data_IF_754603060117
#
_entry.id   IF_754603060117
#
_cell.length_a   1.000
_cell.length_b   1.000
_cell.length_c   1.000
_cell.angle_alpha   90.00
_cell.angle_beta   90.00
_cell.angle_gamma   90.00
#
_symmetry.space_group_name_H-M   'P 1'
#
loop_
_entity.id
_entity.type
_entity.pdbx_description
1 polymer ?
#
# COMPACT_ATOMS: atom_id res chain seq x y z
N UNK A 1 -9.47 -14.51 -29.92
CA UNK A 1 -9.47 -13.26 -29.33
C UNK A 1 -9.02 -13.29 -27.67
N UNK A 2 -8.92 -14.49 -27.29
CA UNK A 2 -8.75 -14.66 -25.36
C UNK A 2 -7.19 -14.25 -25.34
N UNK A 3 -6.44 -14.72 -25.50
CA UNK A 3 -5.08 -14.74 -25.83
C UNK A 3 -4.19 -13.14 -25.27
N UNK A 4 -4.75 -12.43 -25.95
CA UNK A 4 -4.46 -10.89 -26.09
C UNK A 4 -4.71 -10.55 -24.95
N UNK A 5 -5.92 -10.54 -24.29
CA UNK A 5 -6.34 -9.75 -22.74
C UNK A 5 -5.70 -10.58 -21.91
N UNK A 6 -4.91 -11.88 -21.71
CA UNK A 6 -4.04 -12.61 -20.71
C UNK A 6 -2.74 -11.71 -21.16
N UNK A 7 -2.06 -11.36 -21.94
CA UNK A 7 -0.77 -11.08 -21.97
C UNK A 7 -1.07 -9.43 -21.48
N UNK A 8 -1.81 -9.02 -21.52
CA UNK A 8 -2.50 -7.51 -21.08
C UNK A 8 -2.06 -7.18 -19.05
N UNK A 9 -3.15 -8.55 -18.87
CA UNK A 9 -3.41 -8.61 -17.65
C UNK A 9 -1.57 -9.12 -17.04
N UNK A 10 -0.70 -9.47 -17.25
CA UNK A 10 0.20 -10.31 -16.80
C UNK A 10 1.44 -9.44 -17.09
N UNK A 11 1.10 -8.41 -18.12
CA UNK A 11 1.92 -7.56 -18.42
C UNK A 11 1.94 -5.85 -17.45
N UNK A 12 0.52 -6.09 -17.01
CA UNK A 12 -0.27 -4.79 -15.98
C UNK A 12 0.31 -5.27 -14.74
N UNK A 13 0.16 -6.61 -14.38
CA UNK A 13 0.77 -7.26 -13.23
C UNK A 13 1.80 -7.15 -12.33
N UNK A 14 2.73 -7.17 -13.46
CA UNK A 14 4.71 -7.28 -13.54
C UNK A 14 4.88 -5.91 -13.32
N UNK A 15 4.33 -4.83 -13.88
CA UNK A 15 4.64 -3.39 -13.69
C UNK A 15 4.37 -3.22 -12.24
N UNK A 16 2.79 -3.53 -12.09
CA UNK A 16 2.25 -2.79 -10.88
C UNK A 16 2.81 -3.58 -9.36
N UNK A 17 3.71 -5.13 -9.91
CA UNK A 17 4.73 -5.68 -8.72
C UNK A 17 6.16 -4.60 -8.76
N UNK A 18 6.51 -4.07 -9.86
CA UNK A 18 7.65 -3.40 -9.96
C UNK A 18 7.63 -2.13 -9.35
N UNK A 19 6.44 -1.38 -9.37
CA UNK A 19 5.69 -0.66 -8.59
C UNK A 19 5.87 -0.34 -6.79
N UNK A 20 4.95 -1.81 -6.69
CA UNK A 20 5.31 -2.56 -5.61
C UNK A 20 7.07 -2.44 -4.93
N UNK A 21 6.99 -3.26 -4.97
CA UNK A 21 8.59 -3.80 -5.13
C UNK A 21 9.78 -2.41 -4.82
N UNK A 22 9.08 -1.47 -4.89
CA UNK A 22 10.34 -0.39 -4.46
C UNK A 22 10.19 -0.36 -3.00
N UNK A 23 8.48 -0.27 -2.47
CA UNK A 23 8.49 0.36 -0.93
C UNK A 23 8.96 -1.43 -0.41
N UNK A 24 9.59 -2.07 -1.09
CA UNK A 24 10.28 -3.81 -0.11
C UNK A 24 11.28 -3.71 0.80
N UNK A 25 11.84 -3.63 1.88
CA UNK A 25 12.85 -3.59 2.39
C UNK A 25 14.27 -4.58 2.59
N UNK A 26 15.20 -4.26 2.32
CA UNK A 26 16.12 -5.20 2.07
C UNK A 26 16.87 -5.50 3.32
N UNK A 27 17.90 -4.44 4.13
CA UNK A 27 18.01 -3.61 5.34
C UNK A 27 17.52 -4.97 5.95
N UNK A 28 18.62 -5.53 7.16
CA UNK A 28 18.58 -6.22 8.39
C UNK A 28 17.40 -5.74 9.28
N UNK A 29 16.61 -5.90 10.02
CA UNK A 29 15.49 -5.76 10.61
C UNK A 29 16.50 -5.26 11.71
N UNK A 30 17.42 -5.09 12.58
CA UNK A 30 18.16 -4.85 13.31
C UNK A 30 19.29 -3.65 12.99
N UNK A 31 19.21 -3.66 11.72
CA UNK A 31 20.26 -2.76 11.55
C UNK A 31 19.40 -0.99 11.53
N UNK A 32 21.00 -0.08 11.18
CA UNK A 32 20.40 1.25 11.21
C UNK A 32 20.29 1.62 9.90
N UNK A 33 20.52 0.80 9.06
CA UNK A 33 20.09 0.69 7.32
C UNK A 33 18.97 0.84 7.31
N UNK A 34 17.81 -0.02 8.17
CA UNK A 34 16.74 -1.40 7.96
C UNK A 34 15.76 0.59 8.71
N UNK A 35 16.08 1.30 9.29
CA UNK A 35 15.35 2.08 9.69
C UNK A 35 15.49 3.45 8.63
N UNK A 36 16.29 3.56 7.96
CA UNK A 36 16.56 4.80 7.18
C UNK A 36 16.17 4.56 5.71
N UNK A 37 15.87 2.99 5.41
CA UNK A 37 15.07 2.52 4.36
C UNK A 37 13.32 2.44 4.92
N UNK A 38 13.30 2.47 5.51
CA UNK A 38 11.92 2.43 6.30
C UNK A 38 11.28 3.26 5.96
N UNK A 39 12.38 4.60 6.74
CA UNK A 39 11.81 5.60 6.79
C UNK A 39 11.29 6.64 5.55
N UNK A 40 12.57 6.36 4.25
CA UNK A 40 12.39 6.85 3.41
C UNK A 40 11.27 6.63 2.20
N UNK A 41 10.90 5.10 2.92
CA UNK A 41 9.63 4.43 1.82
C UNK A 41 8.50 4.90 2.27
N UNK A 42 8.41 4.84 3.81
CA UNK A 42 7.57 5.26 4.98
C UNK A 42 7.09 6.49 3.99
N UNK A 43 7.67 7.63 4.27
CA UNK A 43 7.90 8.97 4.18
C UNK A 43 6.87 8.88 2.33
N UNK A 44 7.88 8.56 1.91
CA UNK A 44 7.26 8.70 0.06
C UNK A 44 5.80 7.91 -0.13
N UNK A 45 5.25 7.17 0.34
CA UNK A 45 4.43 6.66 0.52
C UNK A 45 2.74 7.38 0.90
N UNK A 46 3.53 7.89 2.64
CA UNK A 46 2.50 8.82 3.22
C UNK A 46 2.38 10.05 2.24
N UNK A 47 3.39 10.64 1.99
CA UNK A 47 3.58 11.89 1.54
C UNK A 47 2.88 11.88 0.04
N UNK A 48 2.67 10.50 -0.44
CA UNK A 48 1.65 10.71 -1.71
C UNK A 48 0.61 10.77 -1.73
N UNK A 49 0.53 9.53 -0.49
CA UNK A 49 -1.52 9.69 0.45
C UNK A 49 -1.87 10.69 0.60
N UNK A 50 -1.49 11.87 1.09
CA UNK A 50 -1.87 13.01 1.56
C UNK A 50 -1.69 14.04 0.35
N UNK A 51 -1.01 14.03 -0.67
CA UNK A 51 -0.90 14.43 -2.21
C UNK A 51 -2.27 14.35 -2.87
N UNK A 52 -2.45 12.40 -2.72
CA UNK A 52 -3.88 12.04 -3.74
C UNK A 52 -5.51 12.69 -2.49
N UNK A 53 -4.92 12.53 -1.53
CA UNK A 53 -6.50 12.90 -0.50
C UNK A 53 -6.62 14.76 -0.74
N UNK A 54 -5.28 15.63 -1.22
CA UNK A 54 -5.83 16.73 -1.79
C UNK A 54 -5.83 16.97 -3.05
N UNK A 55 -5.79 16.39 -3.98
CA UNK A 55 -6.01 16.13 -4.78
C UNK A 55 -7.65 16.36 -5.15
N UNK A 56 -7.87 14.74 -4.39
CA UNK A 56 -9.65 14.72 -3.83
C UNK A 56 -10.37 15.71 -3.69
N UNK A 57 -9.83 16.50 -2.58
CA UNK A 57 -10.83 17.99 -1.85
C UNK A 57 -10.26 19.39 -2.55
N UNK A 58 -9.41 19.59 -3.38
CA UNK A 58 -9.33 21.03 -4.40
C UNK A 58 -9.15 20.63 -5.97
N UNK A 59 -9.67 19.60 -6.71
CA UNK A 59 -9.44 19.58 -7.90
C UNK A 59 -10.67 18.93 -8.45
N UNK A 60 -11.59 19.69 -9.54
CA UNK A 60 -12.56 19.03 -10.15
C UNK A 60 -12.43 17.81 -11.16
N UNK A 61 -12.53 16.40 -10.28
CA UNK A 61 -11.82 15.25 -11.43
C UNK A 61 -13.41 15.06 -11.88
N UNK A 62 -13.52 13.77 -13.25
CA UNK A 62 -13.97 13.71 -13.87
C UNK A 62 -14.42 12.46 -12.74
N UNK A 63 -15.63 11.44 -13.23
CA UNK A 63 -15.30 10.35 -12.39
C UNK A 63 -14.69 9.14 -12.40
N UNK A 64 -14.13 9.30 -13.87
CA UNK A 64 -12.84 7.92 -14.18
C UNK A 64 -11.78 8.45 -13.47
N UNK A 65 -11.03 9.93 -12.73
CA UNK A 65 -10.30 9.91 -12.38
C UNK A 65 -10.32 10.38 -10.75
N UNK A 66 -11.70 10.18 -10.34
CA UNK A 66 -12.32 10.28 -8.83
C UNK A 66 -11.61 8.73 -8.31
N UNK A 67 -12.12 7.94 -9.07
CA UNK A 67 -11.83 6.58 -9.11
C UNK A 67 -10.74 5.87 -9.24
N UNK A 68 -9.85 6.62 -10.16
CA UNK A 68 -8.30 6.05 -10.28
C UNK A 68 -7.92 6.93 -8.96
N UNK A 69 -7.89 7.87 -8.78
CA UNK A 69 -7.43 8.49 -7.44
C UNK A 69 -7.84 7.99 -5.98
N UNK A 70 -8.79 7.52 -6.05
CA UNK A 70 -9.24 6.73 -4.80
C UNK A 70 -9.29 5.53 -4.45
N UNK A 71 -8.73 4.56 -6.01
CA UNK A 71 -7.96 3.36 -5.48
C UNK A 71 -6.19 3.54 -5.53
N UNK A 72 -5.97 4.59 -5.47
CA UNK A 72 -4.43 5.16 -5.34
C UNK A 72 -4.04 5.28 -4.08
N UNK A 73 -5.47 6.12 -3.48
CA UNK A 73 -5.28 6.14 -2.14
C UNK A 73 -5.04 4.52 -1.65
N UNK A 74 -6.15 3.73 -1.33
CA UNK A 74 -6.16 2.54 -0.93
C UNK A 74 -4.72 1.53 -0.97
N UNK A 75 -4.51 2.03 -2.43
CA UNK A 75 -3.15 1.20 -2.69
C UNK A 75 -1.91 1.47 -1.86
N UNK A 76 -1.75 3.23 -1.56
CA UNK A 76 -0.73 4.03 -0.58
C UNK A 76 -1.37 3.53 0.82
N UNK A 77 -2.76 3.32 1.51
CA UNK A 77 -2.61 2.94 2.62
C UNK A 77 -2.35 1.61 2.83
N UNK A 78 -2.06 0.33 1.95
CA UNK A 78 -2.51 -0.89 2.14
C UNK A 78 -0.18 -1.12 1.76
N UNK A 79 0.23 -0.07 1.27
CA UNK A 79 1.69 0.13 1.98
C UNK A 79 2.12 0.53 2.59
N UNK A 80 1.63 1.73 3.39
CA UNK A 80 1.86 1.85 4.91
C UNK A 80 1.34 0.91 5.96
N UNK A 81 0.69 0.27 5.58
CA UNK A 81 0.45 -0.91 6.44
C UNK A 81 1.11 -1.63 6.66
N UNK A 82 1.60 -2.20 5.78
CA UNK A 82 3.12 -3.41 5.06
C UNK A 82 4.03 -2.77 5.80
N UNK A 83 4.44 -1.65 5.52
CA UNK A 83 5.91 -0.75 6.30
C UNK A 83 5.20 -0.50 7.90
N UNK A 84 4.21 -0.55 8.18
CA UNK A 84 3.81 -0.44 9.99
C UNK A 84 3.92 -1.74 10.37
N UNK A 85 3.57 -2.83 9.96
CA UNK A 85 3.95 -4.67 10.55
C UNK A 85 5.32 -4.43 10.20
N UNK A 86 6.03 -4.08 9.17
CA UNK A 86 7.56 -3.94 9.31
C UNK A 86 8.51 -3.56 10.40
N UNK A 87 7.37 -2.43 9.99
CA UNK A 87 8.34 -2.01 11.87
C UNK A 87 8.16 -2.38 13.34
N UNK A 88 6.74 -2.81 13.48
CA UNK A 88 6.82 -3.46 14.37
C UNK A 88 7.51 -4.64 14.52
N UNK A 89 7.76 -5.35 13.78
CA UNK A 89 8.25 -6.65 13.51
C UNK A 89 9.89 -6.69 13.63
N UNK A 90 10.84 -5.63 13.26
CA UNK A 90 11.84 -4.63 13.84
C UNK A 90 11.89 -4.45 15.70
N UNK A 91 11.13 -3.64 15.54
CA UNK A 91 10.64 -2.87 17.16
C UNK A 91 10.68 -4.56 18.23
N UNK A 92 10.41 -5.36 17.76
CA UNK A 92 9.88 -6.69 18.41
C UNK A 92 11.23 -7.71 18.70
N UNK A 93 12.00 -7.56 17.72
CA UNK A 93 13.25 -7.81 17.66
C UNK A 93 14.08 -7.12 18.29
N UNK A 94 14.25 -6.09 18.46
CA UNK A 94 14.79 -4.96 19.49
C UNK A 94 14.09 -5.26 20.78
N UNK A 95 13.36 -6.27 21.32
CA UNK A 95 12.81 -6.68 22.79
C UNK A 95 12.16 -5.26 22.95
N UNK A 96 11.47 -4.34 22.45
CA UNK A 96 10.33 -3.00 22.05
C UNK A 96 9.15 -3.81 22.22
N UNK A 97 8.88 -4.41 23.30
CA UNK A 97 7.21 -4.59 23.39
C UNK A 97 6.17 -3.41 23.73
N UNK A 98 5.75 -2.99 22.51
CA UNK A 98 4.70 -2.06 22.13
C UNK A 98 3.58 -2.65 22.07
N UNK A 99 2.74 -3.39 22.86
CA UNK A 99 1.84 -4.48 22.37
C UNK A 99 0.24 -3.98 22.07
N UNK A 100 0.07 -3.64 20.63
CA UNK A 100 -1.08 -3.94 19.46
C UNK A 100 -1.14 -4.82 19.05
N UNK A 101 -2.82 -5.53 18.52
CA UNK A 101 -3.04 -6.35 17.81
C UNK A 101 -2.93 -5.80 16.13
N UNK A 102 -2.58 -6.48 15.14
CA UNK A 102 -2.86 -6.08 13.78
C UNK A 102 -4.31 -7.51 13.74
N UNK A 103 -5.25 -6.50 13.34
CA UNK A 103 -6.47 -7.05 13.21
C UNK A 103 -6.31 -6.77 11.51
N UNK A 104 -6.16 -7.67 10.45
CA UNK A 104 -6.70 -7.87 9.13
C UNK A 104 -8.19 -8.23 8.84
N UNK A 105 -8.31 -6.86 8.71
CA UNK A 105 -10.29 -6.75 8.10
C UNK A 105 -10.10 -7.67 7.18
N UNK A 106 -10.34 -8.65 7.06
CA UNK A 106 -11.31 -9.89 5.93
C UNK A 106 -12.18 -8.68 5.46
N UNK A 107 -12.52 -8.25 4.35
CA UNK A 107 -13.10 -8.05 3.47
C UNK A 107 -14.49 -8.42 3.57
N UNK A 108 -15.23 -7.93 4.82
CA UNK A 108 -16.86 -9.06 4.23
C UNK A 108 -17.49 -8.36 2.96
N UNK A 109 -17.61 -9.47 2.18
CA UNK A 109 -18.45 -9.12 1.08
C UNK A 109 -19.56 -9.42 1.64
N UNK A 110 -20.52 -7.46 1.86
CA UNK A 110 -21.39 -7.43 1.56
C UNK A 110 -22.70 -8.46 0.39
N UNK A 111 -23.01 -9.22 0.96
CA UNK A 111 -24.15 -9.65 -0.02
C UNK A 111 -25.28 -9.22 0.13
N UNK A 112 -25.57 -8.29 -0.38
CA UNK A 112 -26.54 -7.47 -0.55
C UNK A 112 -27.35 -8.35 -1.74
N UNK A 113 -27.95 -9.28 -1.43
CA UNK A 113 -29.35 -10.21 -2.06
C UNK A 113 -30.49 -9.66 -1.76
N UNK A 114 -30.98 -8.97 -1.79
CA UNK A 114 -32.27 -8.24 -2.27
C UNK A 114 -33.05 -7.97 -2.83
N UNK A 115 -33.76 -9.25 -3.36
CA UNK A 115 -35.15 -8.85 -3.91
C UNK A 115 -35.67 -10.46 -3.89
#
# INVERSE_FOLDING_TARGET
MKRFRKNNLELELIRELSEIDFYNISAPLNSKEFWKEWQEKFNRANLTRIALRNILRNKRLSPKEYRKVKNSIKKYEDIINYLNALKLTALNARGSFGGYFIEFDEDEEENEGGT
#
